data_IF_637891051072
#
_entry.id   IF_637891051072
#
_cell.length_a   1.000
_cell.length_b   1.000
_cell.length_c   1.000
_cell.angle_alpha   90.00
_cell.angle_beta   90.00
_cell.angle_gamma   90.00
#
_symmetry.space_group_name_H-M   'P 1'
#
loop_
_entity.id
_entity.type
_entity.pdbx_description
1 polymer ?
#
# COMPACT_ATOMS: atom_id res chain seq x y z
N UNK A 1 4.44 7.83 -7.17
CA UNK A 1 3.43 7.25 -8.10
C UNK A 1 2.11 6.68 -7.33
N UNK A 2 0.82 6.94 -7.88
CA UNK A 2 -0.18 6.02 -7.34
C UNK A 2 -0.84 5.40 -8.69
N UNK A 3 -1.40 4.19 -7.86
CA UNK A 3 -1.97 3.40 -9.11
C UNK A 3 -3.13 3.59 -8.82
N UNK A 4 -3.86 3.93 -10.27
CA UNK A 4 -5.69 4.31 -9.92
C UNK A 4 -6.01 2.59 -10.38
N UNK A 5 -7.01 2.73 -9.22
CA UNK A 5 -7.74 0.99 -9.45
C UNK A 5 -7.11 -0.12 -8.95
N UNK A 6 -5.93 0.02 -8.18
CA UNK A 6 -5.13 -0.95 -7.83
C UNK A 6 -5.76 -2.27 -8.08
N UNK A 7 -7.30 -2.40 -6.99
CA UNK A 7 -7.50 -3.61 -7.00
C UNK A 7 -8.20 -4.21 -8.11
N UNK A 8 -8.20 -3.46 -9.41
CA UNK A 8 -8.42 -4.20 -10.34
C UNK A 8 -7.90 -4.42 -11.64
N UNK A 9 -6.48 -4.41 -10.96
CA UNK A 9 -4.83 -4.76 -11.40
C UNK A 9 -4.63 -6.13 -10.32
N UNK A 10 -4.98 -6.58 -9.65
CA UNK A 10 -4.73 -8.03 -9.12
C UNK A 10 -5.57 -8.92 -10.25
N UNK A 11 -4.66 -9.88 -10.27
CA UNK A 11 -5.30 -11.12 -10.95
C UNK A 11 -5.68 -12.04 -9.81
N UNK A 12 -7.40 -13.15 -10.32
CA UNK A 12 -8.05 -13.74 -9.47
C UNK A 12 -7.36 -14.99 -9.68
N UNK A 13 -6.62 -15.65 -8.40
CA UNK A 13 -5.78 -17.06 -8.34
C UNK A 13 -6.70 -17.99 -8.14
N UNK A 14 -7.90 -18.04 -8.35
CA UNK A 14 -9.22 -18.75 -8.17
C UNK A 14 -10.26 -18.41 -9.10
N UNK A 15 -11.50 -19.55 -9.17
CA UNK A 15 -12.29 -19.56 -10.08
C UNK A 15 -13.61 -18.72 -8.95
N UNK A 16 -13.60 -17.66 -9.15
CA UNK A 16 -14.53 -16.40 -8.39
C UNK A 16 -15.92 -16.11 -9.54
N UNK A 17 -17.10 -16.98 -9.08
CA UNK A 17 -18.43 -16.70 -9.37
C UNK A 17 -19.54 -15.41 -8.75
N UNK A 18 -19.70 -14.39 -9.29
CA UNK A 18 -20.49 -13.46 -8.74
C UNK A 18 -21.83 -13.35 -9.22
N UNK A 19 -22.72 -13.12 -8.44
CA UNK A 19 -24.44 -12.68 -9.02
C UNK A 19 -24.27 -11.86 -10.03
N UNK A 20 -24.93 -11.60 -11.27
CA UNK A 20 -25.45 -10.83 -12.25
C UNK A 20 -25.53 -9.31 -11.21
N UNK A 21 -24.84 -8.21 -11.82
CA UNK A 21 -25.13 -6.78 -11.70
C UNK A 21 -26.73 -6.64 -11.89
N UNK A 22 -27.04 -5.74 -10.43
CA UNK A 22 -28.57 -5.53 -10.90
C UNK A 22 -28.14 -4.52 -12.19
N UNK A 23 -29.94 -4.48 -13.00
CA UNK A 23 -29.65 -3.58 -14.51
C UNK A 23 -29.12 -4.53 -15.61
N UNK A 24 -28.15 -6.12 -15.24
CA UNK A 24 -27.46 -5.89 -16.56
C UNK A 24 -27.57 -7.82 -16.19
N UNK A 25 -28.71 -8.48 -15.81
CA UNK A 25 -29.27 -9.31 -16.16
C UNK A 25 -29.73 -9.54 -17.21
N UNK A 26 -29.32 -10.89 -17.51
CA UNK A 26 -29.96 -11.29 -19.00
C UNK A 26 -31.34 -11.93 -18.97
N UNK A 27 -31.95 -11.58 -19.96
CA UNK A 27 -33.76 -11.79 -19.81
C UNK A 27 -33.55 -13.52 -20.14
N UNK A 28 -33.05 -13.67 -20.88
CA UNK A 28 -32.35 -15.21 -21.32
C UNK A 28 -32.25 -16.70 -20.17
N UNK A 29 -30.98 -16.18 -19.55
CA UNK A 29 -30.63 -16.67 -18.44
C UNK A 29 -29.99 -15.95 -17.08
N UNK A 30 -31.53 -15.90 -16.25
CA UNK A 30 -31.70 -15.20 -15.31
C UNK A 30 -30.99 -15.58 -14.26
N UNK A 31 -30.28 -17.08 -13.95
CA UNK A 31 -29.58 -17.82 -12.86
C UNK A 31 -28.24 -18.10 -13.36
N UNK A 32 -27.47 -17.44 -14.42
CA UNK A 32 -25.98 -17.40 -14.74
C UNK A 32 -25.66 -16.64 -13.93
N UNK A 33 -24.61 -16.89 -13.48
CA UNK A 33 -23.36 -16.20 -12.67
C UNK A 33 -22.32 -15.66 -13.52
N UNK A 34 -21.96 -14.75 -13.35
CA UNK A 34 -20.15 -13.53 -13.85
C UNK A 34 -19.24 -14.91 -12.99
N UNK A 35 -18.43 -14.95 -14.46
CA UNK A 35 -16.81 -15.49 -13.98
C UNK A 35 -16.15 -14.11 -14.04
N UNK A 36 -15.65 -13.98 -12.27
CA UNK A 36 -14.06 -12.84 -12.07
C UNK A 36 -13.26 -13.24 -12.94
N UNK A 37 -12.60 -12.09 -14.18
CA UNK A 37 -11.46 -12.61 -14.15
C UNK A 37 -10.30 -11.55 -13.80
N UNK A 38 -10.67 -10.54 -12.93
CA UNK A 38 -9.79 -9.48 -12.33
C UNK A 38 -10.33 -9.40 -10.80
N UNK A 39 -9.93 -9.18 -9.67
CA UNK A 39 -10.14 -8.87 -8.80
C UNK A 39 -11.12 -7.34 -8.30
N UNK A 40 -12.02 -7.47 -7.92
CA UNK A 40 -13.07 -6.27 -7.62
C UNK A 40 -12.83 -5.42 -6.46
N UNK A 41 -13.28 -4.75 -6.02
CA UNK A 41 -13.63 -4.05 -4.52
C UNK A 41 -14.71 -4.51 -3.50
N UNK A 42 -14.05 -4.83 -2.29
CA UNK A 42 -14.49 -5.63 -1.71
C UNK A 42 -14.73 -7.46 -1.80
N UNK A 43 -14.12 -7.45 -2.35
CA UNK A 43 -13.28 -9.39 -2.49
C UNK A 43 -11.96 -9.10 -0.94
N UNK A 44 -12.30 -10.13 -0.21
CA UNK A 44 -11.59 -10.09 0.96
C UNK A 44 -9.71 -10.04 0.44
N UNK A 45 -9.65 -10.90 -0.55
CA UNK A 45 -8.43 -11.71 -1.65
C UNK A 45 -7.97 -10.30 -2.40
N UNK A 46 -9.10 -9.42 -2.60
CA UNK A 46 -8.42 -7.98 -3.45
C UNK A 46 -7.15 -7.22 -3.16
N UNK A 47 -7.06 -7.21 -1.90
CA UNK A 47 -5.65 -6.55 -1.20
C UNK A 47 -4.39 -7.19 -1.70
N UNK A 48 -4.37 -8.49 -0.73
CA UNK A 48 -3.59 -9.74 -1.50
C UNK A 48 -2.97 -10.09 -2.35
N UNK A 49 -3.93 -10.20 -3.57
CA UNK A 49 -4.14 -10.15 -4.97
C UNK A 49 -2.99 -8.76 -5.52
N UNK A 50 -3.49 -7.73 -5.28
CA UNK A 50 -2.93 -6.76 -5.28
C UNK A 50 -1.82 -6.57 -4.80
N UNK A 51 -1.15 -6.65 -3.56
CA UNK A 51 0.13 -6.80 -2.93
C UNK A 51 0.94 -8.08 -3.50
N UNK A 52 0.69 -9.32 -4.04
CA UNK A 52 1.50 -10.36 -4.75
C UNK A 52 1.76 -9.88 -5.95
N UNK A 53 0.84 -8.66 -6.64
CA UNK A 53 1.57 -7.69 -7.94
C UNK A 53 2.08 -7.01 -8.01
N UNK A 54 2.21 -6.13 -6.87
CA UNK A 54 2.91 -4.96 -6.93
C UNK A 54 4.05 -4.84 -5.46
N UNK A 55 4.35 -5.83 -5.20
CA UNK A 55 5.02 -5.66 -3.88
C UNK A 55 6.42 -6.05 -3.61
N UNK A 56 7.43 -5.79 -5.51
CA UNK A 56 8.52 -5.42 -5.26
C UNK A 56 8.82 -4.09 -5.80
N UNK A 57 7.78 -3.06 -5.67
CA UNK A 57 8.42 -2.36 -6.92
C UNK A 57 8.40 -0.45 -6.09
N UNK A 58 9.95 -0.34 -5.71
CA UNK A 58 10.28 0.07 -5.36
C UNK A 58 11.45 0.76 -6.58
N UNK A 59 11.29 2.30 -7.48
CA UNK A 59 11.95 2.46 -8.42
C UNK A 59 13.20 3.43 -8.28
N UNK A 60 14.41 2.95 -7.85
CA UNK A 60 15.60 3.62 -7.82
C UNK A 60 16.96 3.57 -8.67
N UNK A 61 17.76 4.28 -8.78
CA UNK A 61 18.55 4.49 -9.44
C UNK A 61 19.71 5.24 -9.72
N UNK A 62 20.66 5.85 -9.93
CA UNK A 62 21.90 6.54 -10.58
C UNK A 62 21.28 6.99 -12.05
N UNK A 63 20.68 6.48 -13.01
CA UNK A 63 20.28 6.97 -14.51
C UNK A 63 19.04 7.95 -14.47
N UNK A 64 18.90 8.78 -14.70
CA UNK A 64 17.54 9.42 -14.60
C UNK A 64 16.84 9.41 -15.88
N UNK A 65 17.49 8.70 -17.11
CA UNK A 65 16.78 8.55 -18.11
C UNK A 65 16.12 7.04 -18.26
N UNK A 66 17.06 5.80 -17.40
CA UNK A 66 15.72 4.36 -17.44
C UNK A 66 15.20 5.20 -16.44
N UNK A 67 15.23 5.65 -15.48
CA UNK A 67 14.03 6.02 -14.17
C UNK A 67 12.80 6.72 -14.86
N UNK A 68 13.07 7.23 -15.64
CA UNK A 68 11.55 8.18 -16.53
C UNK A 68 11.12 7.31 -17.70
N UNK A 69 12.04 6.29 -18.55
CA UNK A 69 11.62 5.34 -19.05
C UNK A 69 10.48 4.22 -18.61
N UNK A 70 11.50 3.44 -17.66
CA UNK A 70 10.11 2.97 -16.45
C UNK A 70 8.90 3.26 -15.94
N UNK A 71 9.37 4.67 -15.72
CA UNK A 71 8.20 5.09 -14.80
C UNK A 71 6.80 5.69 -16.36
N UNK A 72 7.73 6.28 -17.38
CA UNK A 72 6.75 6.12 -18.87
C UNK A 72 5.49 4.64 -18.72
N UNK A 73 6.64 3.66 -18.79
CA UNK A 73 6.06 2.39 -18.89
C UNK A 73 5.22 2.01 -17.92
N UNK A 74 5.81 2.17 -16.41
CA UNK A 74 4.39 2.01 -15.58
C UNK A 74 3.28 2.70 -15.42
N UNK A 75 3.40 3.74 -15.70
CA UNK A 75 2.15 5.31 -16.24
C UNK A 75 1.14 3.95 -16.96
N UNK A 76 1.82 3.93 -18.55
CA UNK A 76 0.73 3.36 -19.88
C UNK A 76 -0.08 2.04 -19.14
N UNK A 77 1.21 1.31 -18.21
CA UNK A 77 0.43 -0.19 -18.25
C UNK A 77 -1.04 -0.19 -17.13
N UNK A 78 -0.55 0.66 -15.88
CA UNK A 78 -1.36 0.64 -14.91
C UNK A 78 -2.10 2.12 -14.36
N UNK A 79 -2.29 3.27 -15.68
CA UNK A 79 -2.65 4.27 -15.72
C UNK A 79 -2.42 5.29 -14.33
N UNK A 80 -1.28 4.78 -14.22
CA UNK A 80 0.02 5.75 -12.77
C UNK A 80 -0.53 7.16 -12.38
N UNK A 81 -0.95 7.55 -11.58
CA UNK A 81 -0.86 9.16 -10.95
C UNK A 81 0.48 9.51 -10.45
N UNK A 82 1.06 10.66 -11.01
CA UNK A 82 2.16 11.26 -10.67
C UNK A 82 2.04 12.08 -9.55
N UNK A 83 2.91 11.63 -8.47
CA UNK A 83 2.53 12.23 -6.47
C UNK A 83 3.74 13.29 -6.15
N UNK A 84 4.44 13.33 -7.21
CA UNK A 84 6.01 14.43 -7.21
C UNK A 84 6.97 13.31 -6.70
N UNK A 85 7.82 14.46 -5.88
CA UNK A 85 9.03 14.00 -4.49
C UNK A 85 8.40 12.75 -3.67
N UNK A 86 8.83 11.48 -3.17
CA UNK A 86 8.41 10.48 -2.47
C UNK A 86 9.00 11.36 -0.85
N UNK A 87 7.58 11.69 -0.05
CA UNK A 87 7.73 12.36 0.71
C UNK A 87 7.09 11.23 2.05
N UNK A 88 6.19 10.64 1.74
CA UNK A 88 5.87 9.34 2.53
C UNK A 88 5.71 8.20 2.40
N UNK A 89 6.09 6.49 2.83
CA UNK A 89 6.03 5.61 2.04
C UNK A 89 5.69 4.78 3.39
N UNK A 90 4.73 4.02 3.77
CA UNK A 90 4.16 3.27 4.44
C UNK A 90 4.78 3.69 5.36
N UNK A 91 4.02 4.41 5.77
CA UNK A 91 3.80 5.88 7.05
C UNK A 91 5.28 6.34 7.90
N UNK A 92 6.23 5.86 6.88
CA UNK A 92 7.54 6.62 7.21
C UNK A 92 7.53 8.01 6.24
N UNK A 93 7.74 9.14 7.05
CA UNK A 93 7.90 10.43 6.26
C UNK A 93 9.35 10.44 5.78
N UNK A 94 9.93 10.82 4.42
CA UNK A 94 11.19 10.82 3.85
C UNK A 94 11.10 12.77 4.03
N UNK A 95 12.63 12.66 4.27
CA UNK A 95 12.64 14.02 4.42
C UNK A 95 14.21 14.11 3.24
N UNK A 96 14.62 14.67 2.28
CA UNK A 96 15.62 14.95 1.64
C UNK A 96 16.51 15.62 1.99
N UNK A 97 17.72 15.33 2.39
CA UNK A 97 18.78 15.92 2.98
C UNK A 97 19.74 16.20 1.62
N UNK A 98 21.21 17.03 2.00
CA UNK A 98 22.13 17.23 0.56
C UNK A 98 22.98 16.04 0.71
N UNK A 99 22.79 15.58 1.50
CA UNK A 99 23.77 14.27 1.29
C UNK A 99 23.16 12.54 1.51
N UNK A 100 21.43 12.88 1.33
CA UNK A 100 20.56 11.72 1.05
C UNK A 100 19.29 11.67 1.38
N UNK A 101 18.99 10.52 1.89
CA UNK A 101 17.62 10.44 2.79
C UNK A 101 17.19 10.23 4.56
N UNK A 102 16.72 11.03 4.50
CA UNK A 102 16.57 11.40 6.17
C UNK A 102 14.82 10.46 6.61
N UNK A 103 14.70 9.37 7.10
CA UNK A 103 13.68 8.47 7.31
C UNK A 103 13.26 9.23 8.46
N UNK A 104 11.60 9.05 9.22
CA UNK A 104 11.47 9.14 9.92
C UNK A 104 10.06 9.11 10.29
N UNK A 105 9.36 8.94 11.69
CA UNK A 105 7.58 8.47 12.05
C UNK A 105 7.56 9.60 13.23
N UNK A 106 7.44 10.65 12.55
CA UNK A 106 7.64 11.95 13.69
C UNK A 106 5.83 12.01 14.16
N UNK A 107 5.10 12.06 13.02
CA UNK A 107 3.31 12.00 13.01
C UNK A 107 2.99 10.68 13.93
N UNK A 108 3.40 9.97 12.97
CA UNK A 108 2.82 8.51 13.88
C UNK A 108 3.25 8.51 15.38
N UNK A 109 4.50 8.67 16.03
CA UNK A 109 4.67 9.15 17.53
C UNK A 109 3.99 10.01 17.99
N UNK A 110 3.56 11.14 17.09
CA UNK A 110 2.85 12.68 18.16
C UNK A 110 1.22 12.02 17.97
N UNK A 111 0.81 11.53 16.91
CA UNK A 111 -0.31 10.41 16.86
C UNK A 111 -0.74 9.64 17.43
N UNK A 112 0.21 8.75 18.27
CA UNK A 112 0.39 7.77 19.22
C UNK A 112 0.17 8.19 20.56
N UNK A 113 1.21 9.04 21.15
CA UNK A 113 1.14 10.12 22.09
C UNK A 113 -0.26 10.92 22.19
N UNK A 114 -0.97 11.35 21.58
CA UNK A 114 -2.03 12.22 21.54
C UNK A 114 -3.24 10.96 21.64
N UNK A 115 -3.02 9.83 20.68
CA UNK A 115 -4.65 9.38 21.27
C UNK A 115 -4.55 8.83 22.59
N UNK A 116 -3.04 8.58 23.45
CA UNK A 116 -3.12 7.52 24.46
C UNK A 116 -3.32 8.92 25.52
N UNK A 117 -3.40 10.14 25.32
CA UNK A 117 -3.26 11.45 26.41
C UNK A 117 -1.73 11.62 26.69
N UNK A 118 -0.55 11.06 26.39
CA UNK A 118 0.99 11.66 26.64
C UNK A 118 1.38 12.54 26.35
N UNK A 119 0.87 13.58 24.97
CA UNK A 119 1.43 14.84 24.83
C UNK A 119 2.30 15.01 25.58
N UNK A 120 1.80 15.37 26.79
CA UNK A 120 2.45 16.17 27.98
C UNK A 120 3.04 15.51 29.08
N UNK A 121 3.10 13.95 28.96
CA UNK A 121 3.62 13.37 30.14
C UNK A 121 5.59 13.19 29.57
N UNK A 122 6.02 13.19 31.08
CA UNK A 122 7.48 14.10 31.52
C UNK A 122 8.26 12.39 30.41
N UNK A 123 9.41 13.42 29.86
CA UNK A 123 10.26 12.58 28.35
C UNK A 123 10.94 11.86 30.03
N UNK A 124 11.06 10.37 29.25
CA UNK A 124 11.74 9.61 29.75
C UNK A 124 13.15 9.24 29.19
N UNK A 125 14.43 9.35 29.45
CA UNK A 125 15.68 9.06 28.94
C UNK A 125 15.78 7.30 28.52
N UNK A 126 14.95 6.24 28.76
CA UNK A 126 14.42 5.20 28.59
C UNK A 126 12.87 4.56 28.87
N UNK A 127 12.51 4.98 27.37
CA UNK A 127 11.00 4.20 27.59
C UNK A 127 10.62 2.87 27.71
N UNK A 128 12.01 2.03 28.06
CA UNK A 128 11.84 0.36 28.48
C UNK A 128 12.09 0.54 30.12
N UNK A 129 11.40 -0.37 30.59
CA UNK A 129 11.22 -0.40 32.25
C UNK A 129 12.88 -1.07 32.65
N UNK A 130 13.97 -0.72 33.22
CA UNK A 130 15.10 -0.59 33.79
C UNK A 130 14.85 -2.23 34.21
N UNK A 131 15.88 -3.31 34.17
CA UNK A 131 15.88 -4.62 34.54
C UNK A 131 14.90 -5.62 33.58
N UNK A 132 13.74 -5.36 33.13
CA UNK A 132 13.09 -6.36 31.99
C UNK A 132 13.69 -7.52 31.79
N UNK A 133 14.20 -8.50 32.40
CA UNK A 133 14.49 -9.93 31.16
C UNK A 133 13.87 -10.35 30.17
N UNK A 134 14.18 -9.94 28.88
CA UNK A 134 13.55 -10.05 27.91
C UNK A 134 14.42 -11.55 27.50
N UNK A 135 13.72 -12.60 27.64
CA UNK A 135 13.85 -14.39 27.01
C UNK A 135 13.47 -14.39 25.89
N UNK A 136 14.38 -15.12 25.22
CA UNK A 136 13.06 -15.45 23.91
C UNK A 136 13.16 -16.60 24.11
N UNK A 137 11.37 -17.18 24.50
CA UNK A 137 11.23 -18.12 24.27
C UNK A 137 11.33 -18.75 22.89
N UNK A 138 12.11 -19.87 22.94
CA UNK A 138 12.74 -20.55 21.81
C UNK A 138 11.33 -21.85 21.29
#
# INVERSE_FOLDING_TARGET
>A
MDVKNAFLHGEVDRDIYTEQPRDFESKTHPQYVCKLRKTLYGLKQAPKAWYDKIDDLIITGDDEEEINSTRENLSICFQMKELGELRHFLRLEVEHIKDGLFLCQQKYAKDLLQRYGMLNCKPISTPMEPNIRFCAEE
#
